data_IF_892892484473
#
_entry.id   IF_892892484473
#
_cell.length_a   1.000
_cell.length_b   1.000
_cell.length_c   1.000
_cell.angle_alpha   90.00
_cell.angle_beta   90.00
_cell.angle_gamma   90.00
#
_symmetry.space_group_name_H-M   'P 1'
#
loop_
_entity.id
_entity.type
_entity.pdbx_description
1 polymer ?
#
# COMPACT_ATOMS: atom_id res chain seq x y z
N UNK A 1 20.74 -3.80 18.42
CA UNK A 1 19.64 -1.96 17.92
C UNK A 1 18.51 -2.50 18.03
N UNK A 2 17.26 -1.66 18.59
CA UNK A 2 16.07 -1.75 18.54
C UNK A 2 15.73 -1.62 17.17
N UNK A 3 14.64 -3.09 16.77
CA UNK A 3 13.98 -2.44 15.22
C UNK A 3 12.97 -1.31 15.07
N UNK A 4 12.93 -0.66 13.94
CA UNK A 4 12.09 0.37 13.48
C UNK A 4 10.77 -0.06 13.93
N UNK A 5 10.42 -0.90 13.69
CA UNK A 5 9.09 -1.66 14.24
C UNK A 5 8.84 -1.72 15.83
N UNK A 6 9.63 -1.25 16.34
CA UNK A 6 9.57 -1.01 18.13
C UNK A 6 9.09 0.06 18.46
N UNK A 7 10.06 1.09 17.59
CA UNK A 7 9.43 2.86 17.91
C UNK A 7 8.70 3.27 17.74
N UNK A 8 8.18 2.71 16.52
CA UNK A 8 6.49 3.16 15.48
C UNK A 8 5.77 2.30 15.70
N UNK A 9 5.36 1.77 16.55
CA UNK A 9 4.01 0.78 16.70
C UNK A 9 2.63 1.36 16.53
N UNK A 10 2.21 2.77 16.77
CA UNK A 10 1.37 4.00 16.05
C UNK A 10 0.96 4.12 14.85
N UNK A 11 2.87 3.73 13.89
CA UNK A 11 2.46 4.18 12.55
C UNK A 11 2.06 3.03 11.64
N UNK A 12 1.53 1.48 12.25
CA UNK A 12 1.25 0.57 11.87
C UNK A 12 -0.06 0.43 10.95
N UNK A 13 -1.35 1.61 11.65
CA UNK A 13 -2.53 2.12 10.90
C UNK A 13 -2.89 2.75 9.90
N UNK A 14 -1.72 4.20 9.83
CA UNK A 14 -1.53 4.75 8.87
C UNK A 14 -0.36 3.85 7.56
N UNK A 15 0.69 2.93 8.00
CA UNK A 15 0.85 1.97 7.03
C UNK A 15 -0.10 0.98 6.05
N UNK A 16 -1.54 0.70 6.83
CA UNK A 16 -2.42 -0.03 6.41
C UNK A 16 -3.44 0.93 5.35
N UNK A 17 -3.86 1.67 6.06
CA UNK A 17 -4.63 3.02 5.35
C UNK A 17 -3.77 3.29 3.90
N UNK A 18 -2.64 3.94 4.09
CA UNK A 18 -1.68 3.67 2.61
C UNK A 18 -1.84 2.65 1.61
N UNK A 19 -1.34 2.15 2.36
CA UNK A 19 -1.34 0.47 1.27
C UNK A 19 -3.17 -0.15 0.73
N UNK A 20 -4.12 0.37 1.82
CA UNK A 20 -5.58 -0.09 0.76
C UNK A 20 -5.71 1.52 -0.10
N UNK A 21 -5.53 2.84 0.29
CA UNK A 21 -6.04 3.29 -0.95
C UNK A 21 -4.64 3.16 -1.81
N UNK A 22 -3.35 2.80 -2.18
CA UNK A 22 -2.63 2.46 -3.01
C UNK A 22 -3.40 1.46 -4.11
N UNK A 23 -3.73 0.76 -3.33
CA UNK A 23 -5.00 -0.94 -3.99
C UNK A 23 -5.91 -0.21 -4.61
N UNK A 24 -6.28 0.80 -4.28
CA UNK A 24 -7.85 1.61 -4.95
C UNK A 24 -7.24 1.62 -5.96
N UNK A 25 -6.45 3.12 -5.61
CA UNK A 25 -6.12 4.25 -7.01
C UNK A 25 -5.65 2.66 -7.99
N UNK A 26 -4.83 1.86 -7.98
CA UNK A 26 -4.48 1.15 -8.86
C UNK A 26 -5.60 0.09 -9.51
N UNK A 27 -6.17 -0.30 -8.94
CA UNK A 27 -8.00 -0.47 -9.51
C UNK A 27 -8.52 0.30 -10.09
N UNK A 28 -8.92 1.47 -9.57
CA UNK A 28 -9.88 2.61 -10.44
C UNK A 28 -8.54 3.13 -11.48
N UNK A 29 -7.20 2.90 -11.76
CA UNK A 29 -6.65 2.79 -13.07
C UNK A 29 -6.58 2.11 -14.01
N UNK A 30 -6.50 0.83 -13.64
CA UNK A 30 -7.27 -0.69 -14.24
C UNK A 30 -8.66 -0.57 -14.86
N UNK A 31 -9.42 0.20 -14.44
CA UNK A 31 -10.49 0.24 -14.79
C UNK A 31 -10.83 1.42 -15.93
N UNK A 32 -10.12 2.66 -15.66
CA UNK A 32 -10.11 3.05 -16.69
C UNK A 32 -9.36 3.55 -17.76
N UNK A 33 -7.98 2.62 -17.77
CA UNK A 33 -7.52 1.98 -18.63
C UNK A 33 -5.81 3.23 -18.10
N UNK A 34 -5.76 3.76 -17.21
CA UNK A 34 -5.31 5.00 -17.13
C UNK A 34 -3.78 4.23 -17.00
N UNK A 35 -2.66 4.74 -16.88
CA UNK A 35 -1.01 5.04 -15.96
C UNK A 35 -1.07 5.04 -14.62
N UNK A 36 0.29 4.58 -14.04
CA UNK A 36 0.34 4.77 -12.76
C UNK A 36 1.51 5.53 -12.78
N UNK A 37 1.82 6.53 -11.73
CA UNK A 37 3.03 6.96 -12.05
C UNK A 37 3.65 6.25 -10.66
N UNK A 38 5.20 5.65 -10.94
CA UNK A 38 5.78 4.87 -10.07
C UNK A 38 7.23 5.87 -9.97
N UNK A 39 8.11 5.85 -8.94
CA UNK A 39 9.67 6.16 -8.65
C UNK A 39 10.50 4.84 -9.10
N UNK A 40 11.03 4.88 -9.88
CA UNK A 40 12.33 4.00 -10.75
C UNK A 40 13.56 4.92 -10.84
N UNK A 41 14.68 4.23 -10.51
CA UNK A 41 15.67 5.30 -10.70
C UNK A 41 16.28 6.40 -10.54
N UNK A 42 15.54 6.94 -9.13
CA UNK A 42 15.25 8.36 -9.52
C UNK A 42 14.42 8.99 -9.89
N UNK A 43 13.72 8.82 -10.76
CA UNK A 43 12.93 9.63 -11.53
C UNK A 43 10.98 8.73 -11.50
N UNK A 44 10.30 10.00 -12.14
CA UNK A 44 8.53 9.33 -12.52
C UNK A 44 8.72 8.38 -13.83
N UNK A 45 7.97 7.28 -13.03
CA UNK A 45 8.11 6.99 -14.72
C UNK A 45 6.27 6.27 -14.79
N UNK A 46 5.72 6.22 -15.91
CA UNK A 46 4.11 5.88 -15.47
C UNK A 46 4.57 4.60 -16.63
N UNK A 47 3.73 3.33 -15.83
CA UNK A 47 3.75 2.02 -16.12
C UNK A 47 1.98 1.53 -15.55
N UNK A 48 2.29 0.39 -16.57
CA UNK A 48 0.87 -0.26 -16.20
C UNK A 48 0.28 -0.85 -14.48
N UNK A 49 -0.70 -0.59 -14.29
CA UNK A 49 -1.24 -0.75 -13.14
C UNK A 49 -1.08 -2.26 -12.57
N UNK A 50 -1.00 -3.17 -13.98
CA UNK A 50 -0.33 -4.99 -13.53
C UNK A 50 1.28 -5.03 -13.10
N UNK A 51 1.75 -3.99 -13.32
CA UNK A 51 3.37 -3.51 -13.32
C UNK A 51 3.79 -2.98 -11.95
N UNK A 52 2.53 -2.52 -11.08
CA UNK A 52 2.87 -2.13 -9.73
C UNK A 52 3.09 -3.43 -8.84
N UNK A 53 4.19 -3.93 -8.44
CA UNK A 53 3.76 -4.68 -6.75
C UNK A 53 3.82 -3.91 -5.73
N UNK A 54 2.74 -4.30 -5.03
CA UNK A 54 2.43 -3.94 -4.00
C UNK A 54 2.69 -4.91 -2.41
N UNK A 55 3.33 -4.87 -1.35
CA UNK A 55 3.52 -5.55 -0.34
C UNK A 55 2.46 -6.15 -0.09
N UNK A 56 2.10 -7.68 0.52
CA UNK A 56 1.41 -8.16 1.06
C UNK A 56 0.05 -7.44 1.97
N UNK A 57 -1.11 -7.37 1.90
CA UNK A 57 -1.78 -6.94 2.92
C UNK A 57 -1.58 -7.66 4.54
N UNK A 58 -1.47 -6.60 5.35
CA UNK A 58 -1.51 -7.28 6.94
C UNK A 58 -2.94 -7.74 6.83
N UNK A 59 -2.90 -9.15 6.55
CA UNK A 59 -4.43 -9.73 7.20
C UNK A 59 -4.77 -9.05 8.12
N UNK A 60 -6.12 -8.11 8.48
CA UNK A 60 -6.80 -7.68 9.04
C UNK A 60 -6.81 -8.19 10.46
N UNK A 61 -6.15 -8.29 11.58
CA UNK A 61 -6.09 -8.82 12.55
C UNK A 61 -8.03 -8.05 12.99
N UNK A 62 -9.00 -8.42 12.52
CA UNK A 62 -10.29 -8.41 12.68
C UNK A 62 -10.38 -8.80 14.42
N UNK A 63 -10.02 -8.09 15.28
CA UNK A 63 -10.23 -8.65 16.41
C UNK A 63 -11.95 -8.89 16.70
N UNK A 64 -11.76 -10.06 16.85
CA UNK A 64 -14.08 -10.35 17.15
C UNK A 64 -13.69 -9.45 18.28
N UNK A 65 -14.59 -8.16 17.81
CA UNK A 65 -15.49 -7.47 19.34
C UNK A 65 -16.55 -8.10 19.61
N UNK A 66 -16.31 -9.08 20.56
CA UNK A 66 -17.30 -9.66 21.51
C UNK A 66 -17.67 -8.66 22.52
N UNK A 67 -19.07 -8.47 21.68
CA UNK A 67 -20.08 -7.91 22.36
C UNK A 67 -20.47 -8.62 23.17
#
# INVERSE_FOLDING_TARGET
MMKWSDKNRDMAGTQAAMLRATRKAIQEAKLRGELVPQWRDGKVVWVRPEEVELPPAPEDQATPSSR
#
